data_IF_068774251743
#
_entry.id   IF_068774251743
#
_cell.length_a   1.000
_cell.length_b   1.000
_cell.length_c   1.000
_cell.angle_alpha   90.00
_cell.angle_beta   90.00
_cell.angle_gamma   90.00
#
_symmetry.space_group_name_H-M   'P 1'
#
loop_
_entity.id
_entity.type
_entity.pdbx_description
1 polymer ?
#
# COMPACT_ATOMS: atom_id res chain seq x y z
N UNK A 1 9.77 14.01 -1.40
CA UNK A 1 10.59 14.83 -1.77
C UNK A 1 11.06 16.15 -1.09
N UNK A 2 9.52 16.68 -0.16
CA UNK A 2 9.41 17.72 0.55
C UNK A 2 10.37 17.17 1.80
N UNK A 3 9.75 16.45 2.31
CA UNK A 3 9.82 15.28 3.27
C UNK A 3 11.56 15.06 3.35
N UNK A 4 11.82 14.85 2.67
CA UNK A 4 13.61 14.32 2.50
C UNK A 4 14.18 15.11 2.14
N UNK A 5 13.88 16.76 1.64
CA UNK A 5 14.79 17.65 1.79
C UNK A 5 14.36 18.62 3.07
N UNK A 6 13.40 18.50 3.84
CA UNK A 6 13.39 18.74 5.18
C UNK A 6 14.21 18.52 6.31
N UNK A 7 14.13 17.12 6.07
CA UNK A 7 15.02 15.86 7.12
C UNK A 7 16.36 16.30 7.19
N UNK A 8 16.98 16.17 5.63
CA UNK A 8 18.14 16.72 5.02
C UNK A 8 18.51 18.29 5.94
N UNK A 9 18.19 19.36 5.79
CA UNK A 9 17.70 20.31 6.32
C UNK A 9 17.77 20.76 7.86
N UNK A 10 16.92 19.68 8.37
CA UNK A 10 17.26 19.66 9.70
C UNK A 10 18.22 19.30 9.95
N UNK A 11 19.11 18.00 9.39
CA UNK A 11 20.42 17.56 10.30
C UNK A 11 21.18 18.64 9.70
N UNK A 12 21.18 19.40 8.55
CA UNK A 12 22.49 20.11 8.60
C UNK A 12 22.36 21.36 9.69
N UNK A 13 21.18 21.43 9.74
CA UNK A 13 21.04 22.84 11.12
C UNK A 13 21.16 22.43 12.29
N UNK A 14 21.00 20.55 12.69
CA UNK A 14 21.72 20.40 13.68
C UNK A 14 23.20 20.19 14.24
N UNK A 15 23.71 19.87 12.78
CA UNK A 15 24.90 19.63 13.06
C UNK A 15 26.08 20.39 12.57
N UNK A 16 25.28 21.49 11.32
CA UNK A 16 26.39 22.42 10.92
C UNK A 16 26.09 23.92 11.30
N UNK A 17 24.82 23.79 12.12
CA UNK A 17 24.43 25.20 12.13
C UNK A 17 24.14 26.11 11.23
N UNK A 18 24.00 25.58 9.76
CA UNK A 18 24.19 26.13 8.06
C UNK A 18 23.05 25.37 7.71
N UNK A 19 22.63 26.73 6.68
CA UNK A 19 21.14 26.51 5.58
C UNK A 19 22.00 26.79 4.20
N UNK A 20 22.46 25.79 3.59
CA UNK A 20 22.98 26.53 1.98
C UNK A 20 21.69 27.14 1.60
N UNK A 21 22.00 28.34 0.79
CA UNK A 21 20.91 29.10 0.31
C UNK A 21 20.44 28.14 -0.93
N UNK A 22 21.03 27.18 -1.56
CA UNK A 22 20.48 25.86 -2.86
C UNK A 22 19.40 24.80 -1.88
N UNK A 23 19.77 25.04 -0.74
CA UNK A 23 18.69 23.96 -0.27
C UNK A 23 17.44 24.79 0.23
N UNK A 24 17.83 26.11 1.00
CA UNK A 24 16.39 26.75 1.18
C UNK A 24 15.65 27.19 -0.32
N UNK A 25 16.10 27.20 -1.43
CA UNK A 25 15.34 27.60 -2.82
C UNK A 25 14.80 26.26 -2.85
N UNK A 26 15.42 25.16 -3.04
CA UNK A 26 14.67 23.41 -2.86
C UNK A 26 13.45 23.65 -2.15
N UNK A 27 13.94 23.88 -1.01
CA UNK A 27 12.42 23.65 -0.04
C UNK A 27 11.17 25.16 -0.38
N UNK A 28 11.77 25.93 -0.66
CA UNK A 28 10.64 26.95 -1.02
C UNK A 28 9.82 26.33 -2.55
N UNK A 29 10.88 25.76 -3.41
CA UNK A 29 10.28 25.70 -4.45
C UNK A 29 9.45 23.83 -4.50
N UNK A 30 9.89 23.19 -3.03
CA UNK A 30 8.98 22.23 -3.42
C UNK A 30 7.73 22.64 -2.26
N UNK A 31 7.73 23.43 -1.52
CA UNK A 31 6.60 23.87 -0.55
C UNK A 31 5.66 24.51 -2.00
N UNK A 32 6.16 25.23 -2.95
CA UNK A 32 5.35 25.57 -3.39
C UNK A 32 4.57 24.73 -4.59
N UNK A 33 5.01 24.20 -5.07
CA UNK A 33 4.86 23.09 -5.85
C UNK A 33 3.47 21.88 -4.75
N UNK A 34 3.93 21.52 -3.72
CA UNK A 34 3.00 21.20 -2.73
C UNK A 34 1.89 21.90 -2.49
N UNK A 35 1.93 22.80 -2.74
CA UNK A 35 0.87 24.31 -1.95
C UNK A 35 -0.10 23.71 -3.38
N UNK A 36 0.44 24.21 -4.81
CA UNK A 36 -0.07 24.14 -5.77
C UNK A 36 -0.82 22.93 -5.90
N UNK A 37 -0.72 21.53 -5.49
CA UNK A 37 -1.24 20.03 -5.19
C UNK A 37 -2.34 19.65 -4.56
N UNK A 38 -2.00 20.48 -3.22
CA UNK A 38 -2.82 20.98 -1.96
C UNK A 38 -4.70 21.44 -2.62
N UNK A 39 -3.90 22.55 -3.55
CA UNK A 39 -5.21 23.81 -4.07
C UNK A 39 -5.60 23.21 -5.52
N UNK A 40 -5.39 21.97 -5.70
CA UNK A 40 -6.59 21.60 -6.97
C UNK A 40 -7.69 21.12 -6.83
N UNK A 41 -8.50 21.57 -7.46
CA UNK A 41 -10.11 21.74 -7.42
C UNK A 41 -10.58 20.06 -7.22
N UNK A 42 -10.11 19.13 -8.04
CA UNK A 42 -10.07 17.54 -7.11
C UNK A 42 -10.29 17.31 -5.26
N UNK A 43 -8.84 18.12 -5.25
CA UNK A 43 -8.51 17.72 -3.93
C UNK A 43 -9.60 18.76 -3.18
N UNK A 44 -10.71 19.77 -3.27
CA UNK A 44 -11.79 20.36 -2.66
C UNK A 44 -12.38 19.30 -2.56
N UNK A 45 -13.02 18.77 -3.69
CA UNK A 45 -14.48 18.26 -3.88
C UNK A 45 -14.27 16.70 -2.81
N UNK A 46 -12.94 15.83 -2.75
CA UNK A 46 -12.81 14.83 -2.05
C UNK A 46 -12.74 15.85 -0.32
N UNK A 47 -12.04 16.48 -0.07
CA UNK A 47 -12.11 16.99 1.22
C UNK A 47 -13.17 17.86 1.65
N UNK A 48 -14.10 17.77 0.68
CA UNK A 48 -15.84 18.25 1.29
C UNK A 48 -16.78 16.96 1.34
N UNK A 49 -16.48 15.78 0.70
CA UNK A 49 -17.23 14.59 1.01
C UNK A 49 -17.43 14.14 2.25
N UNK A 50 -16.80 14.54 3.18
CA UNK A 50 -16.94 13.53 4.62
C UNK A 50 -16.99 14.85 5.70
N UNK A 51 -18.27 14.89 6.73
CA UNK A 51 -17.92 15.47 8.00
C UNK A 51 -16.29 15.59 8.67
N UNK A 52 -15.71 14.55 8.99
CA UNK A 52 -14.41 14.43 9.22
C UNK A 52 -13.40 14.73 8.91
N UNK A 53 -13.40 15.10 7.59
CA UNK A 53 -12.24 15.65 6.70
C UNK A 53 -11.75 16.96 7.72
N UNK A 54 -10.59 17.25 7.33
CA UNK A 54 -9.82 18.71 8.09
C UNK A 54 -9.89 19.01 9.71
N UNK A 55 -10.98 17.52 10.03
CA UNK A 55 -10.50 17.64 11.61
C UNK A 55 -8.80 17.27 11.67
N UNK A 56 -8.26 18.41 12.78
CA UNK A 56 -6.88 18.37 12.84
C UNK A 56 -6.88 17.03 14.28
N UNK A 57 -7.65 16.82 14.82
CA UNK A 57 -7.49 16.13 16.59
C UNK A 57 -8.06 14.99 16.25
N UNK A 58 -9.20 14.95 15.01
CA UNK A 58 -9.94 13.52 14.64
C UNK A 58 -8.01 12.66 13.76
N UNK A 59 -7.86 13.48 12.78
CA UNK A 59 -7.03 12.83 11.78
C UNK A 59 -5.89 12.51 12.67
N UNK A 60 -5.13 13.43 13.53
CA UNK A 60 -4.01 12.88 14.57
C UNK A 60 -4.27 11.34 15.42
N UNK A 61 -5.31 11.35 15.73
CA UNK A 61 -5.77 10.57 16.63
C UNK A 61 -6.13 9.15 16.04
N UNK A 62 -7.12 9.12 14.48
CA UNK A 62 -6.99 8.15 13.96
C UNK A 62 -6.09 7.05 13.05
N UNK A 63 -4.82 8.48 12.66
CA UNK A 63 -3.57 8.12 12.23
C UNK A 63 -2.84 7.52 13.14
N UNK A 64 -2.76 7.61 14.27
CA UNK A 64 -2.28 7.17 15.43
C UNK A 64 -2.27 5.59 15.99
N UNK A 65 -3.90 5.73 16.08
CA UNK A 65 -4.52 4.24 16.43
C UNK A 65 -4.27 3.18 15.44
N UNK A 66 -4.51 4.08 13.58
CA UNK A 66 -4.51 3.03 12.53
C UNK A 66 -3.35 2.53 12.81
N UNK A 67 -1.88 3.24 12.67
CA UNK A 67 -0.88 3.04 12.62
C UNK A 67 -0.19 1.98 13.60
N UNK A 68 -0.78 2.26 15.12
CA UNK A 68 -0.62 0.87 15.74
C UNK A 68 -0.98 -0.20 15.67
N UNK A 69 -2.34 0.11 15.02
CA UNK A 69 -2.62 -1.74 15.24
C UNK A 69 -2.00 -2.37 13.42
N UNK A 70 -2.40 -1.38 12.13
CA UNK A 70 -1.70 -1.55 11.16
C UNK A 70 -0.34 -1.89 11.07
N UNK A 71 0.61 -1.69 11.74
CA UNK A 71 2.36 -2.09 11.97
C UNK A 71 2.54 -2.95 12.86
N UNK A 72 1.56 -3.10 13.88
CA UNK A 72 1.87 -4.23 14.53
C UNK A 72 1.30 -5.77 14.11
N UNK A 73 0.20 -5.23 13.08
CA UNK A 73 -0.30 -6.33 12.64
C UNK A 73 0.56 -6.84 11.54
N UNK A 74 1.34 -5.56 10.60
CA UNK A 74 2.64 -6.16 9.25
C UNK A 74 3.43 -6.98 10.20
N UNK A 75 3.96 -6.18 11.35
CA UNK A 75 5.00 -7.04 11.85
C UNK A 75 4.97 -8.11 12.57
N UNK A 76 4.16 -8.62 13.05
CA UNK A 76 4.01 -9.99 13.48
C UNK A 76 2.90 -11.07 12.15
N UNK A 77 2.35 -10.79 11.57
CA UNK A 77 1.50 -11.18 10.35
C UNK A 77 2.13 -11.77 9.13
N UNK A 78 2.61 -10.96 8.97
CA UNK A 78 4.33 -10.18 7.33
C UNK A 78 5.09 -11.12 7.98
N UNK A 79 5.27 -11.47 6.61
CA UNK A 79 6.84 -11.68 5.79
C UNK A 79 8.20 -11.05 7.03
N UNK A 80 7.92 -10.12 7.16
CA UNK A 80 9.03 -8.90 7.86
C UNK A 80 10.08 -9.38 8.72
N UNK A 81 9.64 -10.04 9.51
CA UNK A 81 10.55 -10.57 10.93
C UNK A 81 10.85 -11.76 10.60
N UNK A 82 11.11 -13.12 9.75
CA UNK A 82 12.00 -13.70 9.28
C UNK A 82 12.63 -13.67 8.11
N UNK A 83 12.19 -12.42 7.91
CA UNK A 83 12.99 -11.23 6.57
C UNK A 83 14.23 -11.04 6.94
N UNK A 84 13.94 -10.26 8.21
CA UNK A 84 14.75 -9.68 9.03
C UNK A 84 15.78 -10.26 9.45
N UNK A 85 15.42 -11.93 9.67
CA UNK A 85 16.14 -12.41 9.91
C UNK A 85 17.30 -12.74 8.78
N UNK A 86 16.89 -12.91 8.27
CA UNK A 86 17.49 -13.01 6.75
C UNK A 86 18.60 -11.98 6.31
N UNK A 87 17.97 -10.78 6.97
CA UNK A 87 18.90 -9.31 6.06
C UNK A 87 19.99 -9.28 7.13
N UNK A 88 20.06 -9.74 8.10
CA UNK A 88 20.93 -9.52 9.82
C UNK A 88 22.55 -9.54 8.89
N UNK A 89 22.56 -10.99 8.56
CA UNK A 89 24.04 -10.87 7.23
C UNK A 89 24.51 -9.82 6.31
N UNK A 90 23.32 -8.98 5.82
CA UNK A 90 23.24 -8.28 5.11
C UNK A 90 24.09 -6.79 5.77
N UNK A 91 23.11 -6.58 6.75
CA UNK A 91 23.16 -5.21 7.34
C UNK A 91 24.70 -5.41 8.19
N UNK A 92 25.07 -6.56 8.67
CA UNK A 92 26.29 -6.57 9.08
C UNK A 92 27.46 -6.15 8.15
N UNK A 93 27.79 -6.72 7.47
CA UNK A 93 28.08 -6.63 5.83
C UNK A 93 28.36 -4.47 5.46
N UNK A 94 27.00 -4.22 5.40
CA UNK A 94 26.93 -3.50 5.35
C UNK A 94 27.47 -1.90 6.50
N UNK A 95 27.39 -2.40 7.59
CA UNK A 95 27.83 -1.54 8.59
C UNK A 95 29.01 -2.20 8.91
N UNK A 96 30.07 -2.53 8.14
CA UNK A 96 31.55 -3.19 8.22
C UNK A 96 32.31 -1.75 8.37
N UNK A 97 33.52 -1.52 8.85
CA UNK A 97 34.30 -0.47 8.86
C UNK A 97 35.23 -0.28 7.43
N UNK A 98 35.32 -1.54 6.29
CA UNK A 98 35.67 -1.30 5.59
C UNK A 98 34.56 -1.15 4.58
N UNK A 99 33.37 -1.53 5.02
CA UNK A 99 32.31 -1.05 3.54
C UNK A 99 31.93 1.06 3.57
N UNK A 100 32.07 0.85 2.21
CA UNK A 100 31.90 2.87 2.08
C UNK A 100 30.67 2.83 2.05
N UNK A 101 29.51 2.10 2.16
CA UNK A 101 28.04 2.26 2.41
C UNK A 101 27.80 2.49 3.96
N UNK A 102 28.56 2.36 5.64
CA UNK A 102 28.76 2.69 6.78
C UNK A 102 28.66 4.48 6.88
N UNK A 103 29.03 5.19 6.17
CA UNK A 103 28.91 6.71 5.81
C UNK A 103 26.91 6.81 6.21
N UNK A 104 26.33 6.17 5.13
CA UNK A 104 25.13 6.49 5.33
C UNK A 104 24.36 6.15 6.20
N UNK A 105 24.74 5.46 7.21
CA UNK A 105 24.11 4.96 8.91
C UNK A 105 24.96 5.24 9.83
N UNK A 106 25.91 6.49 9.36
CA UNK A 106 26.25 7.65 10.51
C UNK A 106 25.47 8.93 10.96
N UNK A 107 23.93 8.82 10.98
CA UNK A 107 23.22 9.41 11.48
C UNK A 107 22.87 8.94 13.00
N UNK A 108 22.07 9.98 14.04
CA UNK A 108 22.11 9.32 15.35
C UNK A 108 20.60 8.18 15.10
N UNK A 109 20.37 7.41 15.81
CA UNK A 109 19.45 6.32 15.55
C UNK A 109 18.18 6.82 15.83
N UNK A 110 18.28 7.41 16.96
CA UNK A 110 16.63 8.56 17.64
C UNK A 110 16.15 9.38 16.43
N UNK A 111 17.05 10.26 15.62
CA UNK A 111 16.84 10.70 14.70
C UNK A 111 16.31 9.81 13.32
N UNK A 112 17.05 9.08 13.26
CA UNK A 112 16.62 8.07 12.00
C UNK A 112 14.94 7.33 12.21
N UNK A 113 14.94 6.66 13.60
CA UNK A 113 13.80 6.44 13.87
C UNK A 113 12.69 7.14 13.77
N UNK A 114 12.80 8.46 14.75
CA UNK A 114 11.87 9.41 14.82
C UNK A 114 11.62 9.66 13.21
N UNK A 115 12.71 10.41 12.42
CA UNK A 115 12.26 10.51 11.64
C UNK A 115 11.23 9.44 10.27
N UNK A 116 11.57 8.34 10.24
CA UNK A 116 11.06 7.40 10.11
C UNK A 116 9.75 7.34 10.36
N UNK A 117 9.22 6.84 11.49
CA UNK A 117 7.44 6.70 12.11
C UNK A 117 7.25 8.11 12.00
N UNK A 118 7.77 9.22 12.19
CA UNK A 118 7.22 10.59 11.77
C UNK A 118 6.58 10.55 10.14
N UNK A 119 7.61 9.79 8.96
CA UNK A 119 7.45 10.08 7.93
C UNK A 119 5.91 9.15 7.82
N UNK A 120 6.29 7.90 8.88
CA UNK A 120 4.31 6.66 8.19
C UNK A 120 3.37 7.60 9.02
N UNK A 121 3.71 7.97 9.87
CA UNK A 121 2.45 8.74 10.58
C UNK A 121 2.08 10.21 10.12
N UNK A 122 2.75 11.09 9.32
CA UNK A 122 2.32 12.04 8.34
C UNK A 122 1.92 11.09 7.00
N UNK A 123 1.90 10.44 6.53
CA UNK A 123 1.72 9.59 5.33
C UNK A 123 0.36 9.34 5.66
N UNK A 124 -0.22 8.36 6.78
CA UNK A 124 -1.27 8.02 7.12
C UNK A 124 -1.56 9.56 7.73
N UNK A 125 -1.73 10.02 8.35
CA UNK A 125 -2.16 11.77 9.15
C UNK A 125 -2.71 12.36 7.61
N UNK A 126 -1.97 12.39 6.80
CA UNK A 126 -2.64 13.65 5.32
C UNK A 126 -4.19 12.97 4.73
N UNK A 127 -3.78 11.72 4.54
CA UNK A 127 -5.54 11.00 4.47
C UNK A 127 -6.35 10.71 4.80
N UNK A 128 -6.26 10.96 6.37
CA UNK A 128 -7.51 11.30 7.25
C UNK A 128 -7.75 12.22 7.45
N UNK A 129 -6.95 13.35 6.93
CA UNK A 129 -7.14 15.15 6.85
C UNK A 129 -7.82 15.26 5.87
N UNK A 130 -7.27 14.58 4.67
CA UNK A 130 -7.57 14.97 3.25
C UNK A 130 -9.04 13.81 2.92
N UNK A 131 -9.70 13.30 3.97
CA UNK A 131 -10.91 12.27 3.54
C UNK A 131 -11.73 11.75 4.52
N UNK A 132 -11.06 11.79 5.75
CA UNK A 132 -12.01 11.47 7.01
C UNK A 132 -12.14 10.12 7.20
N UNK A 133 -11.54 9.12 6.29
CA UNK A 133 -11.65 7.48 6.38
C UNK A 133 -10.26 6.97 6.71
N UNK A 134 -10.12 5.66 7.04
CA UNK A 134 -9.17 4.89 6.59
C UNK A 134 -8.52 4.93 5.29
N UNK A 135 -7.06 4.96 4.88
CA UNK A 135 -6.36 4.91 4.09
C UNK A 135 -7.06 3.43 2.77
N UNK A 136 -7.26 4.00 1.25
CA UNK A 136 -7.28 2.86 0.41
C UNK A 136 -6.02 2.13 -0.37
N UNK A 137 -6.33 1.04 -0.69
CA UNK A 137 -5.61 0.30 -0.64
C UNK A 137 -4.42 0.94 -1.48
N UNK A 138 -4.52 1.43 -2.52
CA UNK A 138 -3.37 2.96 -3.40
C UNK A 138 -2.41 3.53 -2.03
N UNK A 139 -3.16 3.70 -1.73
CA UNK A 139 -2.03 4.86 -0.29
C UNK A 139 -1.45 3.72 0.72
N UNK A 140 -2.24 2.65 1.15
CA UNK A 140 -1.28 1.64 1.83
C UNK A 140 -0.32 0.90 1.23
N UNK A 141 -0.36 1.06 0.02
CA UNK A 141 1.10 0.59 -1.09
C UNK A 141 2.10 1.25 -0.73
N UNK A 142 1.98 2.77 -0.99
CA UNK A 142 2.68 3.97 -0.42
C UNK A 142 3.52 3.22 0.46
N UNK A 143 2.67 3.33 1.99
CA UNK A 143 2.96 3.72 3.42
C UNK A 143 3.67 2.22 3.46
N UNK A 144 3.62 0.84 2.95
CA UNK A 144 3.89 -0.24 2.96
C UNK A 144 5.39 -0.08 2.62
N UNK A 145 5.28 0.82 1.25
CA UNK A 145 7.30 0.67 0.74
C UNK A 145 7.70 1.53 1.70
N UNK A 146 7.30 2.59 2.22
CA UNK A 146 8.17 3.48 3.25
C UNK A 146 8.38 2.94 4.31
N UNK A 147 7.60 2.10 4.74
CA UNK A 147 7.73 0.83 6.48
C UNK A 147 8.70 0.01 5.74
N UNK A 148 8.31 -1.07 4.80
CA UNK A 148 9.50 -2.04 4.89
C UNK A 148 10.76 -1.13 4.43
N UNK A 149 11.16 -0.03 3.57
CA UNK A 149 12.68 0.02 3.13
C UNK A 149 12.93 1.04 4.75
N UNK A 150 11.82 1.70 5.31
CA UNK A 150 12.53 2.33 6.77
C UNK A 150 12.76 1.16 7.88
N UNK A 151 12.23 0.22 7.81
CA UNK A 151 12.50 -0.72 8.49
C UNK A 151 13.68 -1.48 8.49
N UNK A 152 14.27 -1.99 6.95
CA UNK A 152 15.45 -2.34 7.16
C UNK A 152 16.53 -1.69 7.35
N UNK A 153 16.31 -0.20 7.08
CA UNK A 153 17.10 1.12 7.04
C UNK A 153 17.26 0.59 8.62
N UNK A 154 16.45 1.33 9.47
CA UNK A 154 16.73 0.95 10.99
C UNK A 154 17.18 -0.26 11.27
N UNK A 155 16.85 -1.08 11.45
CA UNK A 155 17.42 -2.39 11.39
C UNK A 155 18.73 -2.94 11.34
N UNK A 156 19.53 -2.22 9.99
CA UNK A 156 20.83 -2.14 9.38
C UNK A 156 21.40 -0.79 10.23
N UNK A 157 21.27 0.21 11.06
CA UNK A 157 21.17 1.28 12.02
C UNK A 157 21.31 0.61 13.04
N UNK A 158 20.25 -0.29 14.17
CA UNK A 158 20.43 -0.88 15.01
C UNK A 158 21.77 -2.41 15.10
N UNK A 159 21.72 -2.69 14.07
CA UNK A 159 22.87 -3.50 14.05
C UNK A 159 24.33 -2.92 14.13
N UNK A 160 24.37 -1.39 13.47
CA UNK A 160 25.90 -0.91 13.84
C UNK A 160 25.55 -0.18 15.07
N UNK A 161 24.96 -0.18 15.68
CA UNK A 161 24.80 0.12 16.92
C UNK A 161 25.20 -0.97 18.08
N UNK A 162 24.68 -1.85 17.89
CA UNK A 162 24.98 -2.78 18.60
C UNK A 162 26.04 -4.33 18.61
N UNK A 163 26.77 -4.21 17.13
CA UNK A 163 27.83 -4.39 17.02
C UNK A 163 29.01 -5.07 17.69
N UNK A 164 29.05 -3.87 18.44
CA UNK A 164 30.45 -4.06 19.67
C UNK A 164 29.89 -4.13 21.23
N UNK A 165 28.85 -4.75 20.97
CA UNK A 165 27.94 -5.53 22.13
C UNK A 165 27.47 -7.08 21.90
N UNK A 166 27.79 -7.29 20.43
CA UNK A 166 27.09 -8.14 20.55
C UNK A 166 28.53 -9.26 20.15
N UNK A 167 29.33 -9.09 19.99
CA UNK A 167 30.35 -10.03 20.18
C UNK A 167 30.66 -10.01 18.50
N UNK A 168 31.62 -11.02 18.28
CA UNK A 168 31.66 -11.70 16.75
C UNK A 168 30.39 -12.23 16.60
N UNK A 169 29.68 -12.16 15.69
CA UNK A 169 28.38 -13.09 15.06
C UNK A 169 28.72 -14.00 14.27
N UNK A 170 29.39 -15.46 15.01
CA UNK A 170 29.96 -16.81 14.31
C UNK A 170 28.79 -17.35 14.27
N UNK A 171 27.63 -17.62 15.28
CA UNK A 171 26.18 -18.34 15.38
C UNK A 171 25.57 -18.02 14.79
N UNK A 172 25.09 -17.12 13.60
CA UNK A 172 24.19 -17.05 12.17
C UNK A 172 24.98 -17.46 11.24
N UNK A 173 26.26 -16.80 11.01
CA UNK A 173 27.20 -17.19 10.14
C UNK A 173 27.50 -18.65 10.02
N UNK A 174 27.74 -19.34 11.31
CA UNK A 174 27.70 -20.49 11.32
C UNK A 174 26.32 -21.90 11.27
N UNK A 175 25.47 -21.35 11.73
CA UNK A 175 24.03 -22.19 11.33
C UNK A 175 23.20 -21.09 10.63
N UNK A 176 24.26 -20.62 9.19
CA UNK A 176 23.44 -20.11 8.16
C UNK A 176 21.84 -20.80 7.61
N UNK A 177 22.15 -22.11 7.27
CA UNK A 177 21.67 -23.04 6.37
C UNK A 177 19.98 -23.65 7.45
N UNK A 178 20.14 -23.55 8.83
CA UNK A 178 19.51 -24.32 9.56
C UNK A 178 18.44 -22.50 9.40
N UNK A 179 19.02 -21.85 9.65
CA UNK A 179 18.23 -20.16 9.47
C UNK A 179 17.79 -19.99 8.57
N UNK A 180 17.96 -20.06 7.12
CA UNK A 180 17.76 -20.55 5.79
C UNK A 180 16.49 -21.19 5.94
N UNK A 181 16.21 -22.32 6.33
CA UNK A 181 15.15 -23.59 6.88
C UNK A 181 14.21 -23.38 7.39
N UNK A 182 14.60 -22.99 8.49
CA UNK A 182 13.59 -22.68 9.62
C UNK A 182 12.58 -21.07 8.97
N UNK A 183 13.25 -20.11 8.54
CA UNK A 183 12.79 -19.00 7.38
C UNK A 183 11.82 -19.38 6.64
N UNK A 184 12.05 -20.16 5.38
CA UNK A 184 11.68 -20.49 4.07
C UNK A 184 10.78 -22.12 4.65
N UNK A 185 10.41 -22.79 5.55
CA UNK A 185 9.31 -23.27 6.50
C UNK A 185 8.36 -21.98 7.13
N UNK A 186 8.74 -21.09 7.76
CA UNK A 186 7.91 -20.21 8.19
C UNK A 186 7.08 -19.72 6.79
N UNK A 187 7.75 -19.05 6.00
CA UNK A 187 7.80 -18.24 4.77
C UNK A 187 6.29 -19.14 3.97
N UNK A 188 6.99 -20.52 3.97
CA UNK A 188 6.01 -21.25 3.00
C UNK A 188 4.32 -21.51 4.02
N UNK A 189 4.31 -21.53 5.20
CA UNK A 189 3.33 -21.89 5.98
C UNK A 189 2.90 -20.30 6.15
N UNK A 190 3.67 -19.17 5.91
CA UNK A 190 2.36 -17.86 6.00
C UNK A 190 1.58 -17.45 4.76
N UNK A 191 2.83 -18.01 3.39
CA UNK A 191 1.96 -18.12 2.31
C UNK A 191 0.61 -18.93 1.74
N UNK A 192 1.20 -19.88 2.67
CA UNK A 192 -0.21 -21.01 2.42
C UNK A 192 -1.34 -20.53 2.86
N UNK A 193 -1.25 -19.98 4.40
CA UNK A 193 -1.69 -19.81 5.27
C UNK A 193 -2.93 -17.82 4.51
N UNK A 194 -2.31 -17.61 3.87
CA UNK A 194 -2.67 -16.53 3.60
C UNK A 194 -3.36 -16.25 2.15
N UNK A 195 -4.69 -16.11 2.43
CA UNK A 195 -6.05 -16.18 1.48
C UNK A 195 -5.86 -15.44 0.32
N UNK A 196 -4.69 -13.92 0.33
CA UNK A 196 -4.53 -13.62 -0.89
C UNK A 196 -3.23 -13.92 -1.72
N UNK A 197 -2.57 -14.68 -1.47
CA UNK A 197 -1.83 -15.84 -2.03
C UNK A 197 -2.36 -16.81 -2.81
N UNK A 198 -2.98 -17.58 -2.39
CA UNK A 198 -4.26 -18.73 -2.79
C UNK A 198 -4.94 -18.33 -3.94
N UNK A 199 -6.20 -17.50 -3.82
CA UNK A 199 -6.54 -16.68 -4.60
C UNK A 199 -5.92 -16.51 -5.61
N UNK A 200 -4.72 -15.42 -5.27
CA UNK A 200 -4.37 -15.13 -6.40
C UNK A 200 -3.70 -16.32 -7.42
N UNK A 201 -2.46 -17.15 -6.87
CA UNK A 201 -2.50 -18.49 -7.17
C UNK A 201 -3.45 -19.55 -8.42
N UNK A 202 -4.51 -19.69 -7.54
CA UNK A 202 -5.74 -19.76 -8.20
C UNK A 202 -6.24 -19.41 -9.61
N UNK A 203 -6.65 -17.74 -9.55
CA UNK A 203 -6.41 -17.18 -10.79
C UNK A 203 -5.22 -17.07 -11.59
N UNK A 204 -3.87 -17.36 -11.50
CA UNK A 204 -3.17 -17.44 -11.70
C UNK A 204 -3.14 -18.93 -12.63
N UNK A 205 -3.52 -20.10 -12.08
CA UNK A 205 -3.11 -21.41 -12.35
C UNK A 205 -4.37 -22.10 -13.25
N UNK A 206 -5.56 -21.29 -12.91
CA UNK A 206 -6.83 -21.94 -14.02
C UNK A 206 -6.91 -20.69 -15.07
N UNK A 207 -6.39 -19.79 -15.19
CA UNK A 207 -6.79 -18.86 -15.87
C UNK A 207 -7.24 -18.02 -16.40
N UNK A 208 -7.99 -18.06 -14.86
CA UNK A 208 -8.90 -16.98 -14.68
C UNK A 208 -8.50 -15.51 -15.03
N UNK A 209 -7.58 -14.64 -14.77
CA UNK A 209 -7.10 -13.85 -15.03
C UNK A 209 -7.00 -13.60 -16.66
N UNK A 210 -6.72 -14.30 -17.46
CA UNK A 210 -6.51 -14.55 -19.05
C UNK A 210 -7.89 -13.98 -19.67
N UNK A 211 -8.84 -15.12 -18.84
CA UNK A 211 -10.21 -14.81 -19.42
C UNK A 211 -10.72 -13.44 -19.19
N UNK A 212 -10.93 -13.37 -17.82
CA UNK A 212 -10.78 -11.95 -17.45
C UNK A 212 -9.99 -10.65 -18.42
N UNK A 213 -9.29 -10.63 -18.47
CA UNK A 213 -8.37 -9.72 -19.43
C UNK A 213 -8.97 -9.60 -21.13
N UNK A 214 -8.79 -10.96 -21.42
CA UNK A 214 -9.33 -11.27 -22.81
C UNK A 214 -11.21 -10.76 -22.85
N UNK A 215 -12.26 -11.06 -21.95
CA UNK A 215 -13.39 -9.91 -21.64
C UNK A 215 -13.43 -8.97 -21.23
N UNK A 216 -12.92 -7.99 -20.83
CA UNK A 216 -12.63 -6.88 -20.64
C UNK A 216 -11.88 -6.31 -22.09
N UNK A 217 -11.19 -6.83 -22.68
CA UNK A 217 -10.48 -5.96 -24.02
C UNK A 217 -11.85 -6.21 -24.74
N UNK A 218 -12.63 -7.00 -24.64
CA UNK A 218 -13.58 -7.12 -25.92
C UNK A 218 -14.98 -5.77 -25.26
N UNK A 219 -14.94 -6.01 -24.43
CA UNK A 219 -15.82 -4.60 -24.04
C UNK A 219 -14.78 -3.28 -23.96
N UNK A 220 -13.71 -2.80 -24.14
CA UNK A 220 -13.20 -1.91 -24.74
C UNK A 220 -13.08 -2.04 -25.76
N UNK A 221 -13.10 -2.52 -26.63
CA UNK A 221 -13.38 -2.76 -28.24
C UNK A 221 -15.37 -2.76 -28.34
N UNK A 222 -15.91 -2.85 -27.91
CA UNK A 222 -17.76 -2.35 -28.14
C UNK A 222 -17.76 -0.61 -27.72
N UNK A 223 -17.06 -0.09 -26.33
CA UNK A 223 -16.90 0.59 -25.76
C UNK A 223 -16.72 1.80 -26.89
N UNK A 224 -15.49 1.32 -27.43
CA UNK A 224 -14.69 2.40 -28.55
C UNK A 224 -15.63 2.08 -30.29
N UNK A 225 -16.52 0.83 -30.24
CA UNK A 225 -16.85 0.71 -31.60
C UNK A 225 -18.42 1.50 -31.78
N UNK A 226 -19.08 1.02 -31.07
CA UNK A 226 -20.52 1.42 -30.51
C UNK A 226 -20.52 3.27 -31.01
N UNK A 227 -22.03 3.17 -31.86
CA UNK A 227 -22.36 4.49 -31.71
C UNK A 227 -23.28 4.91 -31.50
N UNK A 228 -24.13 4.44 -30.29
CA UNK A 228 -24.97 4.28 -29.58
C UNK A 228 -24.46 5.51 -28.49
N UNK A 229 -25.68 6.10 -27.84
CA UNK A 229 -25.57 7.14 -26.86
C UNK A 229 -25.27 6.38 -25.61
N UNK A 230 -25.79 5.40 -25.47
CA UNK A 230 -26.36 4.26 -24.47
C UNK A 230 -25.97 2.97 -24.42
N UNK A 231 -24.26 2.37 -24.39
CA UNK A 231 -24.02 1.04 -24.58
C UNK A 231 -24.26 0.08 -23.81
N UNK A 232 -24.55 -1.07 -24.02
CA UNK A 232 -25.29 -2.17 -23.27
C UNK A 232 -23.78 -3.26 -23.24
N UNK A 233 -23.40 -3.65 -22.48
CA UNK A 233 -22.05 -4.63 -21.97
C UNK A 233 -22.28 -5.77 -21.23
N UNK A 234 -21.74 -6.88 -22.12
CA UNK A 234 -22.19 -8.07 -21.58
C UNK A 234 -21.49 -8.28 -20.34
N UNK A 235 -22.13 -9.17 -19.13
CA UNK A 235 -21.62 -9.52 -17.93
C UNK A 235 -20.12 -10.09 -18.28
N UNK A 236 -19.30 -10.15 -16.96
CA UNK A 236 -18.21 -10.82 -17.16
C UNK A 236 -18.05 -12.23 -16.86
N UNK A 237 -17.42 -13.39 -17.64
CA UNK A 237 -17.77 -14.17 -16.75
C UNK A 237 -16.70 -15.10 -16.14
N UNK A 238 -15.93 -14.23 -15.84
CA UNK A 238 -15.38 -14.53 -14.47
C UNK A 238 -15.20 -13.12 -13.92
N UNK A 239 -15.19 -13.17 -12.50
CA UNK A 239 -14.42 -12.08 -11.69
C UNK A 239 -13.39 -12.68 -10.75
N UNK A 240 -11.74 -12.40 -11.05
CA UNK A 240 -10.95 -12.67 -10.41
C UNK A 240 -10.49 -11.69 -8.81
N UNK A 241 -10.22 -12.36 -8.18
CA UNK A 241 -10.61 -11.92 -6.24
C UNK A 241 -9.44 -10.92 -6.64
N UNK A 242 -8.18 -11.39 -7.06
CA UNK A 242 -6.78 -10.51 -7.31
C UNK A 242 -7.07 -9.42 -8.00
N UNK A 243 -7.90 -8.78 -9.07
CA UNK A 243 -7.97 -7.73 -9.95
C UNK A 243 -9.40 -6.91 -9.58
N UNK A 244 -10.09 -7.19 -9.63
CA UNK A 244 -11.58 -6.85 -9.40
C UNK A 244 -12.01 -6.46 -8.40
N UNK A 245 -12.31 -5.09 -8.67
CA UNK A 245 -13.04 -4.82 -6.91
C UNK A 245 -14.34 -4.74 -7.37
N UNK A 246 -15.02 -4.33 -8.38
CA UNK A 246 -16.28 -4.78 -8.71
C UNK A 246 -16.99 -4.30 -10.06
N UNK A 247 -17.76 -5.09 -10.52
CA UNK A 247 -18.08 -4.60 -12.04
C UNK A 247 -19.21 -4.02 -12.22
N UNK A 248 -19.52 -3.06 -13.61
CA UNK A 248 -20.74 -2.54 -13.80
C UNK A 248 -22.23 -2.91 -13.27
N UNK A 249 -23.20 -2.07 -13.36
CA UNK A 249 -24.42 -2.46 -12.68
C UNK A 249 -25.76 -2.35 -13.99
N UNK A 250 -26.14 -3.10 -13.60
CA UNK A 250 -27.39 -3.44 -14.33
C UNK A 250 -28.57 -1.73 -14.07
N UNK A 251 -28.33 -1.03 -13.29
CA UNK A 251 -28.72 0.18 -12.79
C UNK A 251 -27.65 1.21 -13.64
N UNK A 252 -28.19 2.21 -14.16
CA UNK A 252 -28.22 3.20 -15.04
C UNK A 252 -26.37 4.26 -13.98
N UNK A 253 -27.86 4.43 -12.81
CA UNK A 253 -26.97 5.64 -12.25
C UNK A 253 -25.79 4.99 -11.21
N UNK A 254 -25.12 3.85 -11.42
CA UNK A 254 -24.30 3.48 -10.55
C UNK A 254 -23.22 3.77 -10.73
N UNK A 255 -21.92 4.02 -10.16
CA UNK A 255 -20.74 5.05 -10.10
C UNK A 255 -19.68 4.38 -11.05
N UNK A 256 -19.95 2.75 -11.23
CA UNK A 256 -19.33 2.15 -12.59
C UNK A 256 -19.62 2.52 -13.27
N UNK A 257 -20.77 2.69 -13.73
CA UNK A 257 -21.24 3.10 -15.31
C UNK A 257 -21.46 4.26 -15.20
N UNK A 258 -21.28 5.61 -14.49
CA UNK A 258 -21.01 6.83 -14.74
C UNK A 258 -19.31 6.58 -14.96
N UNK A 259 -18.53 6.03 -13.94
CA UNK A 259 -17.16 6.32 -14.58
C UNK A 259 -17.18 5.47 -15.98
N UNK A 260 -17.45 4.70 -16.52
CA UNK A 260 -17.18 4.43 -17.92
C UNK A 260 -17.83 4.98 -18.49
N UNK A 261 -18.84 5.70 -19.19
CA UNK A 261 -19.77 6.65 -19.49
C UNK A 261 -18.79 8.10 -20.02
N UNK A 262 -18.40 8.28 -18.41
CA UNK A 262 -17.56 9.72 -18.92
C UNK A 262 -16.53 9.41 -19.42
N UNK A 263 -15.52 8.31 -19.43
CA UNK A 263 -14.28 7.79 -19.76
C UNK A 263 -14.35 7.86 -21.25
N UNK A 264 -15.32 7.39 -21.76
CA UNK A 264 -15.66 7.43 -23.15
C UNK A 264 -16.76 7.92 -24.05
N UNK A 265 -16.76 9.15 -23.21
CA UNK A 265 -18.25 10.10 -23.58
C UNK A 265 -19.16 9.40 -24.22
N UNK A 266 -20.25 8.82 -23.23
CA UNK A 266 -21.52 8.28 -23.46
C UNK A 266 -22.36 8.59 -22.72
N UNK A 267 -23.62 8.92 -22.89
CA UNK A 267 -24.58 9.09 -22.01
C UNK A 267 -25.04 8.05 -21.25
N UNK A 268 -25.00 6.91 -21.61
CA UNK A 268 -24.55 5.81 -20.22
C UNK A 268 -24.01 4.30 -20.44
N UNK A 269 -24.03 3.75 -19.44
CA UNK A 269 -23.52 2.45 -20.19
C UNK A 269 -24.19 1.37 -18.86
N UNK A 270 -24.42 0.03 -19.14
CA UNK A 270 -25.45 -0.65 -18.19
C UNK A 270 -25.37 -2.10 -18.26
N UNK A 271 -24.92 -2.93 -17.92
CA UNK A 271 -24.72 -4.50 -17.90
C UNK A 271 -26.52 -5.00 -18.40
N UNK A 272 -26.07 -5.73 -19.59
CA UNK A 272 -27.05 -6.61 -20.07
C UNK A 272 -27.73 -7.79 -19.12
N UNK A 273 -28.97 -7.23 -19.12
CA UNK A 273 -29.85 -8.02 -17.79
C UNK A 273 -29.65 -9.72 -18.65
N UNK A 274 -28.95 -10.81 -17.95
CA UNK A 274 -29.37 -11.66 -17.83
C UNK A 274 -30.82 -12.17 -17.96
N UNK A 275 -31.34 -12.60 -18.42
CA UNK A 275 -32.98 -13.41 -18.21
C UNK A 275 -32.73 -13.91 -16.92
N UNK A 276 -32.90 -14.05 -16.04
CA UNK A 276 -33.46 -14.96 -14.78
C UNK A 276 -34.04 -16.24 -15.46
N UNK A 277 -33.05 -17.48 -15.24
CA UNK A 277 -34.09 -18.35 -15.74
C UNK A 277 -35.15 -19.00 -15.05
N UNK A 278 -36.34 -19.12 -15.22
CA UNK A 278 -37.61 -19.01 -14.39
C UNK A 278 -37.10 -20.10 -13.16
N UNK A 279 -36.97 -19.92 -12.18
CA UNK A 279 -37.12 -20.83 -11.09
C UNK A 279 -37.69 -21.74 -10.78
N UNK A 280 -37.12 -22.96 -10.97
CA UNK A 280 -38.02 -24.06 -10.69
C UNK A 280 -38.01 -24.36 -8.96
N UNK A 281 -38.74 -24.05 -8.74
CA UNK A 281 -39.23 -24.30 -7.41
C UNK A 281 -37.99 -25.31 -6.86
N UNK A 282 -36.74 -24.80 -6.39
CA UNK A 282 -36.35 -25.85 -5.23
C UNK A 282 -36.99 -26.45 -4.06
N UNK A 283 -37.08 -27.73 -4.15
CA UNK A 283 -37.15 -28.03 -2.53
C UNK A 283 -36.57 -27.18 -1.49
N UNK A 284 -37.15 -26.77 -0.04
CA UNK A 284 -36.69 -25.95 0.96
C UNK A 284 -35.33 -26.65 1.78
N UNK A 285 -34.28 -26.12 1.32
CA UNK A 285 -33.12 -26.93 1.86
C UNK A 285 -33.32 -26.08 2.91
N UNK A 286 -32.97 -27.05 4.60
CA UNK A 286 -33.36 -26.70 6.08
C UNK A 286 -32.19 -25.20 5.90
N UNK A 287 -32.41 -24.40 6.68
CA UNK A 287 -31.64 -23.16 7.00
C UNK A 287 -30.75 -23.48 8.06
N UNK A 288 -29.09 -23.42 7.73
CA UNK A 288 -28.02 -23.49 8.85
C UNK A 288 -28.61 -22.41 9.31
N UNK A 289 -29.08 -22.10 10.74
CA UNK A 289 -28.84 -20.65 11.50
C UNK A 289 -27.06 -20.54 11.30
N UNK A 290 -26.47 -18.96 10.96
CA UNK A 290 -25.62 -18.46 11.09
C UNK A 290 -25.43 -17.55 12.29
N UNK A 291 -24.95 -17.80 13.31
CA UNK A 291 -24.75 -17.16 14.69
C UNK A 291 -24.48 -15.91 14.47
N UNK A 292 -24.18 -15.49 15.51
CA UNK A 292 -23.87 -13.86 15.36
C UNK A 292 -22.42 -13.38 15.51
#
# INVERSE_FOLDING_TARGET
MLSCLGFWALLRLIYHRTLPVSLLILLVWAGFCSYMVVQAPGNAIRMGGNSSSQDLVFSALEAAKFGWVYFRNLLFQSAILPLSLLFLPIAYRLTDSRSPARVYFAINGWLALGFYLGLLFILTFLHFWAVGVPPVARLLNVVNFVWVVGWFYTLTFFVRIFRGTIGSWPLLLRHRWPVILVVTVVLGWQGYRNANVRLTYEDLRYGRAQKYHRAMMARYQLMTSARADTVILPSLPVLPVSLVLDDLSYRSGDMFNDCWAGYFYRKGVKLRKVPVPAVTPQPDLPQIARKP
#
